data_IF_203413651845
#
_entry.id   IF_203413651845
#
_cell.length_a   1.000
_cell.length_b   1.000
_cell.length_c   1.000
_cell.angle_alpha   90.00
_cell.angle_beta   90.00
_cell.angle_gamma   90.00
#
_symmetry.space_group_name_H-M   'P 1'
#
loop_
_entity.id
_entity.type
_entity.pdbx_description
1 polymer ?
#
# COMPACT_ATOMS: atom_id res chain seq x y z
N UNK A 1 18.39 15.45 -2.36
CA UNK A 1 17.85 14.15 -2.25
C UNK A 1 15.73 14.23 -2.34
N UNK A 2 15.04 16.08 -1.57
CA UNK A 2 13.94 16.03 -1.74
C UNK A 2 13.34 16.23 -3.58
N UNK A 3 14.12 16.50 -4.63
CA UNK A 3 14.42 16.63 -5.94
C UNK A 3 14.35 15.02 -6.38
N UNK A 4 15.01 14.20 -6.25
CA UNK A 4 15.50 13.07 -6.54
C UNK A 4 14.08 12.24 -6.12
N UNK A 5 13.10 12.26 -5.38
CA UNK A 5 12.16 11.95 -4.77
C UNK A 5 10.88 12.24 -5.36
N UNK A 6 10.99 13.41 -5.60
CA UNK A 6 9.50 14.13 -6.65
C UNK A 6 9.66 13.50 -8.12
N UNK A 7 11.12 13.14 -8.54
CA UNK A 7 11.37 12.68 -9.89
C UNK A 7 10.81 11.55 -10.19
N UNK A 8 11.49 10.27 -9.29
CA UNK A 8 10.78 9.28 -9.17
C UNK A 8 9.33 9.09 -8.90
N UNK A 9 8.62 9.86 -7.79
CA UNK A 9 7.23 9.95 -8.10
C UNK A 9 6.43 10.44 -9.00
N UNK A 10 6.87 10.90 -9.89
CA UNK A 10 5.88 11.32 -11.14
C UNK A 10 6.63 10.57 -12.58
N UNK A 11 7.74 9.70 -12.01
CA UNK A 11 7.97 8.58 -13.21
C UNK A 11 6.71 7.53 -12.53
N UNK A 12 6.44 7.08 -11.51
CA UNK A 12 5.60 6.09 -11.23
C UNK A 12 3.92 6.65 -10.92
N UNK A 13 3.91 8.21 -11.07
CA UNK A 13 1.99 8.66 -11.05
C UNK A 13 1.39 8.06 -11.85
N UNK A 14 1.91 7.34 -13.55
CA UNK A 14 0.74 6.74 -14.00
C UNK A 14 0.62 4.95 -13.79
N UNK A 15 0.81 4.61 -13.13
CA UNK A 15 1.06 3.03 -12.19
C UNK A 15 0.01 3.64 -11.51
N UNK A 16 0.10 4.66 -10.39
CA UNK A 16 -0.48 5.10 -8.84
C UNK A 16 -2.05 5.23 -9.59
N UNK A 17 -1.97 6.16 -11.11
CA UNK A 17 -4.09 6.58 -11.25
C UNK A 17 -4.25 5.19 -11.66
N UNK A 18 -3.36 4.40 -12.04
CA UNK A 18 -4.17 3.23 -12.79
C UNK A 18 -4.87 2.68 -11.83
N UNK A 19 -3.73 2.01 -10.17
CA UNK A 19 -4.38 1.37 -9.53
C UNK A 19 -5.40 2.39 -8.59
N UNK A 20 -5.53 3.38 -8.62
CA UNK A 20 -6.66 4.43 -7.81
C UNK A 20 -7.82 4.18 -8.24
N UNK A 21 -7.64 4.02 -10.39
CA UNK A 21 -8.80 3.96 -10.80
C UNK A 21 -9.64 2.53 -10.68
N UNK A 22 -8.67 1.10 -10.90
CA UNK A 22 -9.07 -0.36 -10.25
C UNK A 22 -9.35 -0.38 -8.78
N UNK A 23 -9.29 0.71 -7.76
CA UNK A 23 -9.82 0.45 -6.74
C UNK A 23 -10.82 1.15 -6.91
N UNK A 24 -11.13 2.25 -7.42
CA UNK A 24 -12.22 3.30 -7.20
C UNK A 24 -13.34 2.03 -8.35
N UNK A 25 -13.17 1.62 -9.08
CA UNK A 25 -13.99 0.85 -9.66
C UNK A 25 -14.74 -0.42 -9.05
N UNK A 26 -14.02 -1.08 -7.73
CA UNK A 26 -14.64 -2.52 -7.19
C UNK A 26 -13.84 -1.93 -5.72
N UNK A 27 -14.90 -0.84 -5.34
CA UNK A 27 -15.39 -0.67 -4.10
C UNK A 27 -15.49 -1.85 -2.66
N UNK A 28 -14.66 -2.34 -1.89
CA UNK A 28 -14.58 -3.33 -1.03
C UNK A 28 -15.17 -2.50 0.32
N UNK A 29 -16.36 -2.68 1.25
CA UNK A 29 -16.71 -2.48 2.57
C UNK A 29 -15.83 -2.94 3.44
N UNK A 30 -15.29 -1.97 4.89
CA UNK A 30 -14.75 -2.32 5.56
C UNK A 30 -14.56 -3.61 6.03
N UNK A 31 -13.98 -4.53 6.73
CA UNK A 31 -13.32 -5.83 7.03
C UNK A 31 -14.22 -6.53 5.95
N UNK A 32 -13.84 -6.24 4.26
CA UNK A 32 -14.24 -7.38 3.78
C UNK A 32 -13.23 -6.95 2.12
N UNK A 33 -12.54 -6.24 2.43
CA UNK A 33 -11.38 -5.49 1.65
C UNK A 33 -10.99 -6.55 0.98
N UNK A 34 -10.85 -8.36 0.79
CA UNK A 34 -9.94 -9.19 0.28
C UNK A 34 -9.12 -8.81 -1.20
N UNK A 35 -9.68 -8.21 -2.04
CA UNK A 35 -9.22 -7.77 -3.24
C UNK A 35 -8.34 -6.75 -3.31
N UNK A 36 -9.16 -5.64 -2.42
CA UNK A 36 -7.62 -4.74 -2.30
C UNK A 36 -6.42 -5.03 -1.10
N UNK A 37 -6.86 -5.77 -0.32
CA UNK A 37 -5.78 -6.25 0.90
C UNK A 37 -4.49 -6.85 -0.19
N UNK A 38 -5.33 -7.59 -0.79
CA UNK A 38 -4.13 -8.71 -1.94
C UNK A 38 -3.55 -7.70 -2.87
N UNK A 39 -4.10 -7.14 -3.35
CA UNK A 39 -3.15 -5.95 -3.85
C UNK A 39 -2.65 -4.96 -3.41
N UNK A 40 -2.75 -4.94 -2.60
CA UNK A 40 -1.20 -3.72 -1.71
C UNK A 40 -0.50 -4.81 -1.00
N UNK A 41 -0.49 -6.30 -0.53
CA UNK A 41 0.38 -6.77 -0.59
C UNK A 41 0.82 -7.70 -1.04
N UNK A 42 0.14 -7.84 -2.38
CA UNK A 42 1.57 -8.46 -3.67
C UNK A 42 2.06 -7.17 -3.64
N UNK A 43 1.92 -6.07 -3.95
CA UNK A 43 2.77 -4.48 -4.55
C UNK A 43 3.95 -4.88 -3.38
N UNK A 44 3.14 -4.78 -2.25
CA UNK A 44 4.51 -4.48 -0.95
C UNK A 44 5.82 -5.68 -0.85
N UNK A 45 5.19 -7.04 -1.34
CA UNK A 45 5.88 -8.02 -1.70
C UNK A 45 6.91 -8.19 -2.68
N UNK A 46 6.28 -7.17 -4.10
CA UNK A 46 6.72 -7.05 -5.02
C UNK A 46 8.25 -6.22 -4.83
N UNK A 47 7.90 -5.25 -4.03
CA UNK A 47 8.75 -3.96 -3.67
C UNK A 47 9.71 -4.29 -3.17
N UNK A 48 9.85 -5.64 -2.35
CA UNK A 48 10.86 -6.64 -1.48
C UNK A 48 10.96 -6.34 -0.13
N UNK A 49 9.59 -5.68 0.60
CA UNK A 49 9.08 -5.51 1.79
C UNK A 49 8.61 -7.26 2.74
N UNK A 50 9.14 -7.31 3.88
CA UNK A 50 8.73 -8.11 4.45
C UNK A 50 7.11 -7.89 5.06
N UNK A 51 6.15 -8.67 4.39
CA UNK A 51 4.50 -8.56 4.25
C UNK A 51 4.27 -9.10 5.50
N UNK A 52 3.37 -8.89 6.45
CA UNK A 52 2.33 -9.41 7.05
C UNK A 52 0.74 -9.13 6.76
N UNK A 53 0.01 -10.28 6.00
CA UNK A 53 -1.19 -10.36 5.36
C UNK A 53 -1.93 -10.51 6.91
N UNK A 54 -3.38 -10.09 6.49
CA UNK A 54 -4.57 -10.85 7.25
C UNK A 54 -4.35 -10.12 8.92
N UNK A 55 -3.68 -8.47 9.05
CA UNK A 55 -3.61 -8.74 10.76
C UNK A 55 -4.86 -7.77 10.97
N UNK A 56 -5.21 -8.33 11.52
CA UNK A 56 -6.99 -8.17 12.04
C UNK A 56 -7.87 -8.08 10.52
N UNK A 57 -8.79 -8.97 10.03
CA UNK A 57 -9.42 -9.33 8.90
C UNK A 57 -8.34 -9.05 7.95
N UNK A 58 -8.82 -8.10 7.30
CA UNK A 58 -8.17 -7.74 6.11
C UNK A 58 -6.93 -6.84 5.63
N UNK A 59 -6.45 -6.12 6.95
CA UNK A 59 -5.40 -5.50 7.44
C UNK A 59 -3.66 -6.23 6.91
N UNK A 60 -3.24 -5.27 6.37
CA UNK A 60 -1.92 -5.16 5.90
C UNK A 60 -0.71 -4.59 6.32
N UNK A 61 0.26 -5.15 6.86
CA UNK A 61 1.79 -4.61 7.39
C UNK A 61 2.76 -5.09 6.36
N UNK A 62 3.58 -3.53 6.17
CA UNK A 62 4.47 -3.77 5.09
C UNK A 62 5.90 -3.57 6.05
N UNK A 63 6.84 -4.10 6.51
CA UNK A 63 7.88 -3.96 6.63
C UNK A 63 9.45 -3.85 5.73
N UNK A 64 9.82 -2.71 6.02
CA UNK A 64 11.19 -2.15 5.05
C UNK A 64 12.89 -1.86 6.31
N UNK A 65 12.85 -3.09 6.30
CA UNK A 65 14.41 -3.10 7.31
C UNK A 65 15.38 -2.06 7.01
N UNK A 66 15.79 -1.23 7.13
CA UNK A 66 17.29 -0.30 6.94
C UNK A 66 18.31 -1.32 6.88
N UNK A 67 19.46 -0.80 6.70
CA UNK A 67 20.91 -1.49 6.55
C UNK A 67 21.56 -1.26 7.97
N UNK A 68 21.19 -0.15 9.11
CA UNK A 68 21.47 -0.03 9.89
C UNK A 68 20.47 0.67 11.16
N UNK A 69 21.15 0.24 12.37
CA UNK A 69 20.06 0.99 13.84
C UNK A 69 19.82 2.19 13.56
N UNK A 70 18.65 2.10 14.21
CA UNK A 70 17.91 3.64 14.00
C UNK A 70 16.40 3.42 14.36
N UNK A 71 15.87 4.63 14.12
CA UNK A 71 15.08 4.62 14.54
C UNK A 71 14.03 4.12 13.34
N UNK A 72 12.51 3.60 14.22
CA UNK A 72 11.12 2.96 13.08
C UNK A 72 10.54 4.29 13.08
N UNK A 73 10.29 4.33 11.43
CA UNK A 73 8.95 5.26 11.19
C UNK A 73 7.52 4.37 10.77
N UNK A 74 6.20 5.14 10.76
CA UNK A 74 5.17 4.06 10.34
C UNK A 74 4.72 5.23 9.72
N UNK A 75 4.01 4.70 8.26
CA UNK A 75 3.29 5.66 7.10
C UNK A 75 1.97 4.67 7.11
N UNK A 76 0.55 5.14 7.69
CA UNK A 76 -0.71 4.40 7.50
C UNK A 76 -1.40 4.95 6.71
N UNK A 77 -2.32 4.39 5.66
CA UNK A 77 -3.28 4.94 4.80
C UNK A 77 -4.87 3.78 5.29
N UNK A 78 -5.76 3.93 4.54
CA UNK A 78 -7.04 3.22 4.75
C UNK A 78 -7.25 2.42 3.37
N UNK A 79 -8.32 1.68 3.28
CA UNK A 79 -8.75 1.13 1.77
C UNK A 79 -9.77 0.42 1.57
N UNK A 80 -10.85 0.74 2.57
CA UNK A 80 -12.39 0.21 3.16
C UNK A 80 -12.99 1.78 1.96
N UNK A 81 -14.50 1.14 1.45
CA UNK A 81 -15.40 2.02 0.85
C UNK A 81 -16.69 2.11 1.79
N UNK A 82 -17.22 3.25 1.13
CA UNK A 82 -18.59 3.37 2.12
C UNK A 82 -19.79 2.59 1.56
N UNK A 83 -20.98 2.27 2.22
CA UNK A 83 -22.00 1.93 1.53
C UNK A 83 -22.56 2.64 1.14
N UNK A 84 -22.49 3.15 -0.37
CA UNK A 84 -23.66 4.26 -0.84
C UNK A 84 -25.23 3.41 -1.62
#
# INVERSE_FOLDING_TARGET
>A
MTEKILAIAKEIEPRLIQIRRDIHSHPELGLQEERTAKLVADTLEELGLEVKRNFFATGVVGLLKGGKPGKTLLIRADMDALPV
#
